data_IF_805286868124
#
_entry.id   IF_805286868124
#
_cell.length_a   1.000
_cell.length_b   1.000
_cell.length_c   1.000
_cell.angle_alpha   90.00
_cell.angle_beta   90.00
_cell.angle_gamma   90.00
#
_symmetry.space_group_name_H-M   'P 1'
#
loop_
_entity.id
_entity.type
_entity.pdbx_description
1 polymer ?
#
# COMPACT_ATOMS: atom_id res chain seq x y z
N UNK A 1 65.68 23.73 76.13
CA UNK A 1 66.26 23.10 74.97
C UNK A 1 65.75 21.97 74.38
N UNK A 2 65.67 22.10 73.12
CA UNK A 2 65.21 21.25 71.77
C UNK A 2 64.25 22.03 70.90
N UNK A 3 64.94 22.43 69.50
CA UNK A 3 64.42 22.84 68.59
C UNK A 3 64.17 22.17 67.70
N UNK A 4 62.41 22.56 67.52
CA UNK A 4 61.75 22.08 66.15
C UNK A 4 62.06 22.78 64.93
N UNK A 5 62.65 22.15 63.61
CA UNK A 5 62.42 22.83 62.68
C UNK A 5 61.05 22.35 62.05
N UNK A 6 60.67 23.30 61.65
CA UNK A 6 59.11 23.37 60.58
C UNK A 6 59.45 23.26 58.75
N UNK A 7 59.25 22.13 58.68
CA UNK A 7 59.44 22.39 57.07
C UNK A 7 58.58 22.38 56.13
N UNK A 8 58.02 23.72 55.65
CA UNK A 8 57.09 23.80 54.78
C UNK A 8 57.00 23.42 53.43
N UNK A 9 55.95 22.22 53.45
CA UNK A 9 55.23 21.72 52.25
C UNK A 9 54.61 22.68 51.35
N UNK A 10 54.82 23.06 50.36
CA UNK A 10 54.32 23.71 49.33
C UNK A 10 53.71 23.02 48.37
N UNK A 11 52.14 23.63 48.81
CA UNK A 11 51.15 22.66 47.94
C UNK A 11 51.12 23.67 46.67
N UNK A 12 51.31 23.02 45.71
CA UNK A 12 51.07 23.35 44.30
C UNK A 12 49.60 22.59 43.91
N UNK A 13 48.51 23.97 43.56
CA UNK A 13 46.92 23.49 43.29
C UNK A 13 47.10 23.65 42.17
N UNK A 14 47.37 22.40 41.24
CA UNK A 14 46.76 22.57 39.79
C UNK A 14 45.48 22.54 39.65
N UNK A 15 44.91 23.44 39.06
CA UNK A 15 43.76 24.00 38.53
C UNK A 15 43.19 23.15 37.68
N UNK A 16 42.88 21.87 37.74
CA UNK A 16 42.25 21.18 36.76
C UNK A 16 40.96 22.51 36.25
N UNK A 17 41.21 22.92 34.67
CA UNK A 17 40.46 23.60 34.35
C UNK A 17 38.89 22.22 33.75
N UNK A 18 37.97 22.46 34.59
CA UNK A 18 36.59 21.89 34.87
C UNK A 18 36.29 21.78 32.86
N UNK A 19 36.43 21.17 32.23
CA UNK A 19 35.27 20.54 31.15
C UNK A 19 34.04 20.85 32.08
N UNK A 20 33.23 21.83 31.54
CA UNK A 20 31.45 21.96 31.44
C UNK A 20 31.61 20.87 30.62
N UNK A 21 30.82 19.76 31.36
CA UNK A 21 29.99 19.22 30.85
C UNK A 21 28.73 19.87 30.72
N UNK A 22 28.39 20.52 29.30
CA UNK A 22 26.74 20.51 29.01
C UNK A 22 25.94 19.42 29.11
N UNK A 23 25.31 19.60 30.44
CA UNK A 23 24.45 18.78 30.21
C UNK A 23 23.34 18.76 29.36
N UNK A 24 23.09 17.67 28.38
CA UNK A 24 21.89 17.76 27.84
C UNK A 24 20.82 17.29 28.47
N UNK A 25 19.87 19.02 28.71
CA UNK A 25 19.45 18.83 29.33
C UNK A 25 17.89 18.85 28.10
N UNK A 26 17.02 17.79 28.40
CA UNK A 26 15.76 17.79 27.82
C UNK A 26 16.10 17.45 26.00
N UNK A 27 15.77 16.24 26.29
CA UNK A 27 15.39 15.41 24.35
C UNK A 27 14.77 16.14 23.40
N UNK A 28 14.86 17.42 22.91
CA UNK A 28 15.21 18.16 21.78
C UNK A 28 15.62 17.34 21.32
N UNK A 29 15.49 17.24 19.81
CA UNK A 29 16.47 16.49 18.47
C UNK A 29 16.85 17.79 17.61
N UNK A 30 16.32 18.95 18.14
CA UNK A 30 16.59 20.02 17.82
C UNK A 30 16.89 21.32 18.29
N UNK A 31 17.60 22.62 18.09
CA UNK A 31 17.73 23.52 18.53
C UNK A 31 16.48 24.56 18.53
N UNK A 32 16.37 25.44 19.30
CA UNK A 32 15.52 26.66 19.41
C UNK A 32 15.33 27.36 17.70
N UNK A 33 13.84 27.59 17.14
CA UNK A 33 13.93 28.15 15.80
C UNK A 33 14.50 27.17 14.42
N UNK A 34 14.31 26.26 14.88
CA UNK A 34 14.38 25.07 13.58
C UNK A 34 12.72 25.63 13.32
N UNK A 35 13.16 25.23 11.64
CA UNK A 35 11.51 25.49 11.03
C UNK A 35 10.40 24.43 10.93
N UNK A 36 9.71 23.95 11.56
CA UNK A 36 8.19 23.18 11.23
C UNK A 36 7.80 23.03 9.95
N UNK A 37 7.72 21.83 9.27
CA UNK A 37 7.03 21.73 8.29
C UNK A 37 5.39 21.28 8.46
N UNK A 38 4.33 21.42 8.14
CA UNK A 38 3.12 20.91 8.14
C UNK A 38 2.09 20.91 7.11
N UNK A 39 2.33 19.46 6.37
CA UNK A 39 1.53 18.88 5.34
C UNK A 39 0.19 18.35 6.31
N UNK A 40 -0.26 18.27 4.59
CA UNK A 40 -1.70 18.00 4.46
C UNK A 40 -1.74 16.37 3.89
N UNK A 41 -2.55 14.99 3.90
CA UNK A 41 -2.60 14.20 3.64
C UNK A 41 -3.35 14.28 3.22
N UNK A 42 -4.63 13.45 2.44
CA UNK A 42 -5.84 13.26 1.84
C UNK A 42 -5.60 11.85 1.41
N UNK A 43 -6.36 10.85 1.92
CA UNK A 43 -6.34 9.23 1.28
C UNK A 43 -8.12 8.77 0.98
N UNK A 44 -7.71 7.72 0.18
CA UNK A 44 -8.99 7.05 -0.31
C UNK A 44 -9.38 5.96 0.76
N UNK A 45 -9.28 6.06 2.03
CA UNK A 45 -9.61 5.04 2.90
C UNK A 45 -10.44 6.06 4.06
N UNK A 46 -11.61 5.46 4.33
CA UNK A 46 -11.86 5.91 5.59
C UNK A 46 -10.62 5.95 7.05
N UNK A 47 -10.89 6.94 7.34
CA UNK A 47 -10.09 7.51 8.22
C UNK A 47 -9.94 6.37 9.71
N UNK A 48 -8.88 5.74 9.60
CA UNK A 48 -8.45 4.77 11.01
C UNK A 48 -9.05 3.21 10.66
N UNK A 49 -9.17 3.40 9.10
CA UNK A 49 -9.46 1.87 8.98
C UNK A 49 -8.30 0.65 8.71
N UNK A 50 -8.84 -0.40 9.24
CA UNK A 50 -8.01 -1.40 9.76
C UNK A 50 -6.57 -1.68 8.45
N UNK A 51 -5.53 -1.26 8.60
CA UNK A 51 -4.65 -1.75 7.05
C UNK A 51 -4.42 -0.29 6.90
N UNK A 52 -5.43 -0.12 5.83
CA UNK A 52 -5.70 0.41 4.47
C UNK A 52 -5.77 2.15 5.22
N UNK A 53 -6.70 2.50 5.72
CA UNK A 53 -6.58 3.39 6.56
C UNK A 53 -5.65 4.00 7.70
N UNK A 54 -4.92 3.10 8.15
CA UNK A 54 -3.90 3.39 9.67
C UNK A 54 -2.59 3.21 9.22
N UNK A 55 -2.35 2.99 7.60
CA UNK A 55 -1.25 2.66 6.98
C UNK A 55 -0.71 4.33 6.78
N UNK A 56 -1.48 5.25 5.94
CA UNK A 56 -0.68 6.64 6.22
C UNK A 56 -0.73 7.38 7.72
N UNK A 57 -1.58 7.09 8.55
CA UNK A 57 -1.60 7.32 9.66
C UNK A 57 -0.17 6.98 10.18
N UNK A 58 0.21 5.52 9.97
CA UNK A 58 1.73 5.33 10.42
C UNK A 58 2.85 5.93 9.64
N UNK A 59 2.65 6.27 8.66
CA UNK A 59 3.68 6.94 7.80
C UNK A 59 3.79 8.66 8.59
N UNK A 60 2.57 8.95 8.96
CA UNK A 60 2.22 10.28 9.43
C UNK A 60 3.18 10.13 11.08
N UNK A 61 2.85 9.25 11.69
CA UNK A 61 3.79 9.11 12.64
C UNK A 61 5.58 8.70 12.75
N UNK A 62 5.70 7.56 11.75
CA UNK A 62 6.87 7.43 11.33
C UNK A 62 7.98 9.13 11.11
N UNK A 63 7.29 9.96 9.92
CA UNK A 63 7.66 10.90 9.81
C UNK A 63 7.98 12.00 11.06
N UNK A 64 6.84 11.97 11.86
CA UNK A 64 6.65 12.97 12.94
C UNK A 64 8.06 12.43 13.97
N UNK A 65 8.00 11.21 14.10
CA UNK A 65 9.11 10.23 15.03
C UNK A 65 10.04 10.36 14.52
N UNK A 66 10.99 10.43 13.55
CA UNK A 66 12.47 10.38 13.07
C UNK A 66 12.88 11.54 12.39
N UNK A 67 11.50 12.59 12.33
CA UNK A 67 12.14 14.52 12.52
C UNK A 67 11.79 14.80 13.96
N UNK A 68 11.54 14.09 14.92
CA UNK A 68 11.77 14.53 16.54
C UNK A 68 10.43 15.68 16.56
N UNK A 69 9.29 15.82 15.37
CA UNK A 69 8.48 16.69 15.14
C UNK A 69 8.70 17.99 14.04
N UNK A 70 9.92 17.91 13.83
CA UNK A 70 10.04 19.07 12.48
C UNK A 70 9.34 18.68 11.88
N UNK A 71 8.52 17.50 10.91
CA UNK A 71 7.76 17.56 9.97
C UNK A 71 6.72 16.63 10.50
N UNK A 72 5.32 17.45 10.60
CA UNK A 72 3.93 17.24 11.26
C UNK A 72 3.20 16.73 9.72
N UNK A 73 2.76 15.77 9.64
CA UNK A 73 1.84 15.38 8.53
C UNK A 73 -0.04 15.00 9.33
N UNK A 74 -1.19 15.94 9.01
CA UNK A 74 -2.27 16.10 9.38
C UNK A 74 -3.06 14.88 8.24
N UNK A 75 -3.47 14.22 8.70
CA UNK A 75 -3.93 13.07 7.75
C UNK A 75 -5.83 13.43 7.78
N UNK A 76 -5.96 13.26 6.80
CA UNK A 76 -7.74 13.23 6.20
C UNK A 76 -8.19 12.11 5.88
N UNK A 77 -9.68 11.32 6.09
CA UNK A 77 -9.81 10.28 5.84
C UNK A 77 -10.94 10.71 4.08
N UNK A 78 -11.18 9.45 3.69
CA UNK A 78 -11.86 9.69 2.44
C UNK A 78 -13.27 10.48 2.66
N UNK A 79 -13.73 11.14 2.05
CA UNK A 79 -14.92 12.21 2.05
C UNK A 79 -14.52 13.59 2.93
N UNK A 80 -13.46 13.46 4.07
CA UNK A 80 -13.20 14.63 5.02
C UNK A 80 -12.71 16.09 4.34
N UNK A 81 -11.83 15.72 3.03
CA UNK A 81 -11.83 16.69 2.98
C UNK A 81 -11.60 17.17 1.14
N UNK A 82 -11.48 15.91 0.44
CA UNK A 82 -11.85 15.46 -0.78
C UNK A 82 -12.82 14.44 -1.37
N UNK A 83 -13.36 14.34 -2.32
CA UNK A 83 -13.86 12.82 -2.23
C UNK A 83 -13.03 11.93 -2.43
N UNK A 84 -13.08 10.63 -2.23
CA UNK A 84 -12.17 9.65 -2.29
C UNK A 84 -11.18 9.45 -2.93
N UNK A 85 -12.23 8.83 -4.83
CA UNK A 85 -11.18 9.07 -5.83
C UNK A 85 -11.00 10.45 -6.60
N UNK A 86 -10.99 11.44 -5.84
CA UNK A 86 -10.64 12.72 -6.48
C UNK A 86 -8.74 13.58 -5.07
N UNK A 87 -8.25 12.41 -4.79
CA UNK A 87 -6.98 12.36 -4.36
C UNK A 87 -5.73 12.44 -5.38
N UNK A 88 -5.86 12.24 -5.94
CA UNK A 88 -4.83 12.24 -6.51
C UNK A 88 -4.76 14.04 -7.80
N UNK A 89 -6.11 14.84 -7.64
CA UNK A 89 -6.39 15.72 -8.40
C UNK A 89 -5.50 16.76 -7.30
N UNK A 90 -6.16 16.48 -6.41
CA UNK A 90 -6.27 17.33 -4.91
C UNK A 90 -4.70 17.77 -4.74
N UNK A 91 -3.66 17.02 -5.00
CA UNK A 91 -2.40 16.28 -4.91
C UNK A 91 -1.25 16.91 -5.65
N UNK A 92 -2.08 16.84 -7.20
CA UNK A 92 -1.02 17.08 -8.85
C UNK A 92 -1.09 18.97 -8.75
N UNK A 93 -3.06 19.08 -8.48
CA UNK A 93 -3.24 20.50 -8.41
C UNK A 93 -2.22 21.56 -6.89
N UNK A 94 -1.47 21.32 -6.03
CA UNK A 94 -0.82 21.30 -5.30
C UNK A 94 -1.98 21.94 -4.31
N UNK A 95 -3.60 21.69 -3.95
CA UNK A 95 -4.37 22.03 -3.17
C UNK A 95 -3.96 20.95 -1.96
N UNK A 96 -2.86 20.02 -1.70
CA UNK A 96 -2.46 19.49 -0.74
C UNK A 96 -1.20 18.53 -1.17
N UNK A 97 -0.11 18.60 0.35
CA UNK A 97 1.01 18.49 0.13
C UNK A 97 1.41 16.88 -0.85
N UNK A 98 0.40 16.15 0.03
CA UNK A 98 0.49 14.10 0.35
C UNK A 98 -1.13 13.63 0.15
N UNK A 99 -0.91 12.50 -0.90
CA UNK A 99 -1.94 11.93 -1.20
C UNK A 99 -1.79 9.86 -0.78
N UNK A 100 -2.41 9.63 -0.13
CA UNK A 100 -2.51 7.89 -0.16
C UNK A 100 -3.65 7.20 -0.67
N UNK A 101 -3.42 6.39 -1.59
CA UNK A 101 -4.06 5.64 -2.52
C UNK A 101 -4.08 4.07 -3.50
N UNK A 102 -5.01 4.17 -4.26
CA UNK A 102 -4.27 2.47 -5.39
C UNK A 102 -4.03 3.09 -6.58
N UNK A 103 -2.88 2.94 -6.89
CA UNK A 103 -2.65 4.28 -8.66
C UNK A 103 -3.51 3.33 -9.67
N UNK A 104 -4.20 2.40 -9.59
CA UNK A 104 -4.93 2.19 -10.42
C UNK A 104 -6.39 3.11 -10.70
N UNK A 105 -6.63 3.70 -9.11
CA UNK A 105 -7.60 4.62 -9.36
C UNK A 105 -7.59 5.55 -10.57
N UNK A 106 -6.72 6.21 -10.85
CA UNK A 106 -5.77 6.78 -11.83
C UNK A 106 -5.97 6.40 -13.12
N UNK A 107 -6.44 5.32 -13.50
CA UNK A 107 -6.04 4.53 -14.96
C UNK A 107 -6.46 5.65 -15.87
N UNK A 108 -7.72 6.37 -16.18
CA UNK A 108 -8.34 7.14 -16.87
C UNK A 108 -7.49 8.64 -16.57
N UNK A 109 -6.27 8.81 -16.06
CA UNK A 109 -5.18 10.05 -16.40
C UNK A 109 -4.32 9.53 -16.38
N UNK A 110 -3.53 8.26 -16.36
CA UNK A 110 -2.14 7.93 -16.62
C UNK A 110 -2.43 6.16 -16.34
N UNK A 111 -3.12 5.64 -17.70
CA UNK A 111 -3.00 4.33 -17.99
C UNK A 111 -2.10 3.32 -17.44
N UNK A 112 -0.83 3.79 -17.42
CA UNK A 112 -0.18 2.66 -17.01
C UNK A 112 0.32 2.87 -15.04
N UNK A 113 -0.92 3.59 -14.71
CA UNK A 113 -0.44 3.42 -12.92
C UNK A 113 -0.84 2.16 -12.39
N UNK A 114 -1.91 1.29 -13.35
CA UNK A 114 -2.49 0.16 -12.80
C UNK A 114 -1.23 -0.79 -12.64
N UNK A 115 0.04 -0.76 -13.34
CA UNK A 115 0.85 -1.94 -13.11
C UNK A 115 1.46 -1.42 -11.62
N UNK A 116 1.54 -0.31 -11.08
CA UNK A 116 1.88 -0.11 -9.89
C UNK A 116 1.54 -0.56 -8.89
N UNK A 117 0.07 -0.53 -9.10
CA UNK A 117 -0.62 -1.65 -7.83
C UNK A 117 -0.95 -3.18 -8.06
N UNK A 118 -1.54 -3.43 -9.19
CA UNK A 118 -1.49 -5.10 -9.05
C UNK A 118 -1.53 -5.30 -10.25
N UNK A 119 -1.85 -6.45 -11.38
CA UNK A 119 -2.03 -7.08 -12.71
C UNK A 119 -2.71 -8.26 -12.30
N UNK A 120 -3.30 -8.81 -12.72
CA UNK A 120 -3.90 -9.87 -12.52
C UNK A 120 -2.99 -11.20 -13.00
N UNK A 121 -2.93 -12.36 -12.17
CA UNK A 121 -1.60 -13.62 -12.10
C UNK A 121 -0.20 -12.85 -12.11
N UNK A 122 0.11 -11.71 -11.56
CA UNK A 122 0.99 -10.79 -11.43
C UNK A 122 2.03 -11.08 -10.24
N UNK A 123 2.98 -10.09 -9.56
CA UNK A 123 3.68 -10.03 -9.06
C UNK A 123 2.79 -10.15 -7.64
N UNK A 124 3.33 -11.05 -6.66
CA UNK A 124 3.33 -10.75 -4.95
C UNK A 124 3.54 -9.73 -4.68
N UNK A 125 3.62 -9.31 -3.17
CA UNK A 125 3.86 -8.37 -2.53
C UNK A 125 5.66 -8.46 -2.57
N UNK A 126 6.46 -9.18 -2.21
CA UNK A 126 7.59 -9.43 -1.96
C UNK A 126 8.09 -9.37 -3.28
N UNK A 127 7.43 -10.01 -4.42
CA UNK A 127 7.98 -9.66 -5.86
C UNK A 127 8.07 -8.20 -6.19
N UNK A 128 6.95 -7.46 -5.85
CA UNK A 128 6.13 -6.30 -6.34
C UNK A 128 7.80 -5.26 -5.62
N UNK A 129 7.49 -5.46 -4.73
CA UNK A 129 8.48 -4.64 -3.54
C UNK A 129 10.12 -4.97 -4.71
N UNK A 130 10.53 -6.50 -4.95
CA UNK A 130 11.65 -6.65 -5.73
C UNK A 130 11.93 -5.69 -6.88
N UNK A 131 10.86 -5.72 -7.74
CA UNK A 131 10.56 -5.21 -9.11
C UNK A 131 10.68 -3.50 -9.05
N UNK A 132 9.81 -3.07 -7.96
CA UNK A 132 9.83 -1.50 -7.69
C UNK A 132 11.25 -1.12 -7.42
N UNK A 133 11.83 -1.75 -6.46
CA UNK A 133 12.87 -1.00 -5.79
C UNK A 133 14.42 -1.12 -6.05
N UNK A 134 14.43 -2.31 -7.23
CA UNK A 134 15.54 -3.45 -7.43
C UNK A 134 15.23 -3.36 -9.59
N UNK A 135 14.24 -3.31 -9.50
CA UNK A 135 13.39 -3.50 -11.19
C UNK A 135 13.33 -2.85 -12.00
N UNK A 136 13.37 -1.64 -11.76
CA UNK A 136 13.60 -0.09 -12.51
C UNK A 136 12.18 0.21 -12.18
N UNK A 137 10.86 -0.36 -11.51
CA UNK A 137 9.73 0.00 -11.42
C UNK A 137 9.74 1.15 -10.77
N UNK A 138 10.51 1.78 -9.68
CA UNK A 138 10.07 3.17 -9.12
C UNK A 138 10.46 4.53 -10.40
N UNK A 139 11.88 3.62 -10.85
CA UNK A 139 11.83 5.29 -11.80
C UNK A 139 10.77 5.02 -13.10
N UNK A 140 10.23 3.89 -13.55
CA UNK A 140 8.91 4.10 -14.30
C UNK A 140 7.65 4.60 -13.63
N UNK A 141 7.67 4.66 -12.25
CA UNK A 141 6.73 5.13 -11.57
C UNK A 141 6.57 6.78 -11.44
N UNK A 142 7.92 7.02 -11.08
CA UNK A 142 8.17 8.52 -11.51
C UNK A 142 7.96 9.22 -12.31
N UNK A 143 8.64 8.55 -13.85
CA UNK A 143 8.08 8.62 -15.61
C UNK A 143 7.08 9.69 -15.55
N UNK A 144 6.34 7.96 -15.18
CA UNK A 144 4.30 7.83 -15.52
C UNK A 144 3.88 9.27 -14.91
N UNK A 145 4.43 9.23 -14.01
CA UNK A 145 3.77 10.52 -12.76
C UNK A 145 4.30 12.13 -12.78
N UNK A 146 5.22 12.26 -13.65
CA UNK A 146 6.19 13.17 -13.41
C UNK A 146 5.01 14.31 -14.36
N UNK A 147 4.45 14.08 -15.40
CA UNK A 147 3.50 15.17 -16.01
C UNK A 147 2.66 15.82 -15.34
N UNK A 148 2.27 15.31 -14.03
CA UNK A 148 1.20 15.70 -13.11
C UNK A 148 1.63 16.29 -12.06
N UNK A 149 3.06 16.66 -11.99
CA UNK A 149 3.50 17.39 -10.98
C UNK A 149 3.52 16.46 -9.81
N UNK A 150 4.09 15.20 -9.78
CA UNK A 150 3.80 13.97 -8.54
C UNK A 150 5.10 13.45 -8.35
N UNK A 151 5.04 13.18 -7.37
CA UNK A 151 6.60 11.92 -7.00
C UNK A 151 5.89 10.92 -6.13
N UNK A 152 5.75 9.74 -6.55
CA UNK A 152 5.05 8.46 -6.01
C UNK A 152 6.19 7.95 -5.08
N UNK A 153 5.33 7.20 -4.13
CA UNK A 153 5.98 6.18 -3.48
C UNK A 153 5.32 4.85 -2.94
N UNK A 154 6.45 3.97 -2.71
CA UNK A 154 5.25 2.73 -2.61
C UNK A 154 5.19 3.28 -0.76
N UNK A 155 4.11 2.58 -0.06
CA UNK A 155 3.33 3.66 1.05
C UNK A 155 2.57 2.17 1.66
N UNK A 156 2.12 0.99 1.11
CA UNK A 156 1.63 -0.10 1.76
C UNK A 156 1.54 -1.17 0.78
N UNK A 157 1.21 -2.13 1.44
CA UNK A 157 0.70 -3.37 0.60
C UNK A 157 -0.25 -4.54 1.13
N UNK A 158 -1.39 -4.52 0.56
CA UNK A 158 -2.03 -5.94 1.15
C UNK A 158 -1.99 -7.48 1.28
N UNK A 159 -0.71 -7.59 0.74
CA UNK A 159 -0.41 -8.67 0.28
C UNK A 159 -1.61 -9.61 -0.57
N UNK A 160 -1.52 -10.80 -1.14
CA UNK A 160 -2.66 -11.25 -1.64
C UNK A 160 -3.84 -11.38 -1.04
N UNK A 161 -4.89 -11.00 -2.24
CA UNK A 161 -6.14 -10.89 -1.76
C UNK A 161 -7.06 -11.76 -1.85
N UNK A 162 -8.15 -11.86 -1.55
CA UNK A 162 -9.56 -12.67 -1.64
C UNK A 162 -10.05 -12.09 -2.83
N UNK A 163 -11.06 -13.35 -3.97
CA UNK A 163 -11.27 -12.91 -5.08
C UNK A 163 -13.02 -12.38 -4.99
N UNK A 164 -13.10 -12.25 -3.82
CA UNK A 164 -14.47 -11.36 -3.27
C UNK A 164 -15.73 -12.09 -2.95
N UNK A 165 -16.78 -11.05 -2.81
CA UNK A 165 -17.85 -11.76 -1.87
C UNK A 165 -18.97 -11.71 -3.17
N UNK A 166 -19.64 -12.66 -2.74
CA UNK A 166 -20.63 -12.77 -4.04
C UNK A 166 -22.14 -13.71 -3.42
N UNK A 167 -23.27 -12.96 -4.18
CA UNK A 167 -24.59 -13.62 -3.81
C UNK A 167 -25.23 -14.46 -4.46
N UNK A 168 -24.46 -14.81 -5.58
CA UNK A 168 -24.14 -16.51 -6.17
C UNK A 168 -23.11 -17.47 -6.26
N UNK A 169 -23.56 -18.50 -6.21
CA UNK A 169 -22.34 -19.44 -6.89
C UNK A 169 -21.95 -19.28 -7.78
N UNK A 170 -20.46 -19.62 -8.22
CA UNK A 170 -19.29 -19.12 -9.36
C UNK A 170 -19.11 -20.63 -9.51
N UNK A 171 -19.58 -21.10 -10.59
CA UNK A 171 -19.36 -23.13 -10.86
C UNK A 171 -18.26 -23.11 -12.03
N UNK A 172 -19.07 -21.68 -12.86
CA UNK A 172 -18.55 -22.26 -14.80
C UNK A 172 -18.07 -20.15 -14.96
N UNK A 173 -17.33 -20.16 -16.06
CA UNK A 173 -17.39 -18.23 -16.77
C UNK A 173 -18.55 -18.17 -16.89
N UNK A 174 -19.91 -18.74 -17.46
CA UNK A 174 -21.02 -18.56 -17.77
C UNK A 174 -21.82 -18.03 -16.42
N UNK A 175 -21.42 -18.35 -15.57
CA UNK A 175 -22.31 -17.52 -14.36
C UNK A 175 -21.53 -16.04 -14.00
N UNK A 176 -20.30 -15.64 -14.43
CA UNK A 176 -20.08 -14.46 -14.64
C UNK A 176 -20.80 -13.47 -15.53
N UNK A 177 -21.73 -13.88 -16.54
CA UNK A 177 -21.96 -13.05 -17.31
C UNK A 177 -23.40 -12.27 -17.07
N UNK A 178 -23.85 -10.71 -17.18
CA UNK A 178 -24.44 -10.29 -16.69
C UNK A 178 -24.01 -10.11 -14.94
N UNK A 179 -23.22 -10.45 -14.15
CA UNK A 179 -22.54 -10.28 -12.87
C UNK A 179 -22.33 -8.98 -13.37
N UNK A 180 -23.49 -8.10 -11.98
CA UNK A 180 -22.87 -6.75 -11.54
C UNK A 180 -21.79 -6.97 -10.40
N UNK A 181 -20.26 -6.15 -10.86
CA UNK A 181 -19.56 -6.89 -9.40
C UNK A 181 -18.65 -5.41 -9.54
N UNK A 182 -18.82 -4.99 -8.47
CA UNK A 182 -17.74 -3.97 -7.87
C UNK A 182 -16.34 -4.45 -8.03
N UNK A 183 -15.33 -3.67 -8.95
CA UNK A 183 -13.73 -4.59 -9.21
C UNK A 183 -13.15 -3.32 -9.93
N UNK A 184 -12.16 -2.80 -9.19
CA UNK A 184 -11.49 -2.09 -10.58
C UNK A 184 -10.05 -2.45 -10.97
N UNK A 185 -9.55 -1.74 -11.20
CA UNK A 185 -8.38 -1.81 -12.50
C UNK A 185 -8.57 -2.75 -13.54
N UNK A 186 -7.69 -3.50 -13.98
CA UNK A 186 -7.43 -4.29 -14.64
C UNK A 186 -8.49 -5.61 -14.60
N UNK A 187 -8.58 -6.15 -13.23
CA UNK A 187 -8.71 -7.03 -13.17
C UNK A 187 -10.68 -6.41 -13.49
N UNK A 188 -11.34 -5.55 -13.60
CA UNK A 188 -12.36 -4.79 -14.01
C UNK A 188 -12.63 -5.11 -15.19
N UNK A 189 -11.58 -4.75 -15.89
CA UNK A 189 -11.42 -4.87 -17.67
C UNK A 189 -11.28 -6.91 -18.31
N UNK A 190 -11.25 -7.41 -17.55
CA UNK A 190 -11.21 -8.68 -17.53
C UNK A 190 -12.43 -9.48 -16.79
N UNK A 191 -13.09 -9.19 -16.00
CA UNK A 191 -14.45 -9.55 -15.90
C UNK A 191 -15.51 -9.31 -17.18
N UNK A 192 -15.48 -7.91 -17.14
CA UNK A 192 -15.97 -6.91 -18.41
C UNK A 192 -16.20 -8.04 -19.79
N UNK A 193 -14.62 -8.13 -19.88
CA UNK A 193 -14.19 -9.28 -21.56
C UNK A 193 -14.70 -10.56 -20.73
N UNK A 194 -15.11 -11.05 -19.99
CA UNK A 194 -15.69 -12.56 -19.78
C UNK A 194 -17.19 -12.17 -19.74
N UNK A 195 -17.81 -11.26 -19.34
CA UNK A 195 -19.32 -10.97 -19.90
C UNK A 195 -19.90 -9.89 -18.60
N UNK A 196 -19.29 -9.93 -17.31
CA UNK A 196 -20.09 -9.13 -16.16
C UNK A 196 -19.91 -7.58 -16.68
N UNK A 197 -20.73 -7.23 -15.67
CA UNK A 197 -20.94 -5.20 -15.41
C UNK A 197 -20.03 -4.86 -14.53
N UNK A 198 -19.12 -4.59 -14.87
CA UNK A 198 -18.03 -3.95 -13.12
C UNK A 198 -18.30 -2.00 -13.26
N UNK A 199 -17.88 -2.24 -12.32
CA UNK A 199 -17.95 -0.88 -12.02
C UNK A 199 -16.89 -0.28 -10.66
N UNK A 200 -16.41 0.78 -10.47
CA UNK A 200 -15.32 1.14 -10.00
C UNK A 200 -16.15 1.85 -8.54
N UNK A 201 -15.99 1.53 -6.94
CA UNK A 201 -16.80 2.56 -6.27
C UNK A 201 -15.35 2.56 -4.98
N UNK A 202 -15.30 3.68 -4.06
CA UNK A 202 -14.72 3.44 -2.98
C UNK A 202 -15.13 2.51 -1.97
N UNK A 203 -14.53 2.33 -1.24
CA UNK A 203 -14.72 1.12 -0.11
C UNK A 203 -15.85 1.32 0.82
N UNK A 204 -16.17 2.71 1.42
CA UNK A 204 -17.03 2.48 2.05
C UNK A 204 -19.09 2.90 1.25
N UNK A 205 -18.97 2.63 0.05
CA UNK A 205 -19.79 2.77 -0.39
C UNK A 205 -20.26 1.06 -1.01
N UNK A 206 -19.45 0.01 -0.88
CA UNK A 206 -19.53 -1.28 -1.09
C UNK A 206 -20.17 -2.27 -0.51
N UNK A 207 -20.89 -1.88 0.92
CA UNK A 207 -21.66 -2.44 1.89
C UNK A 207 -22.75 -2.05 1.17
N UNK A 208 -23.22 -0.78 0.89
CA UNK A 208 -24.89 -0.36 1.13
C UNK A 208 -24.87 -0.61 -0.88
N UNK A 209 -24.35 -1.26 -1.42
CA UNK A 209 -24.28 -1.21 -2.82
C UNK A 209 -24.65 -3.05 -3.12
N UNK A 210 -23.90 -3.30 -2.16
CA UNK A 210 -24.57 -5.26 -2.47
C UNK A 210 -25.20 -4.90 -1.59
N UNK A 211 -25.74 -4.36 -0.21
CA UNK A 211 -27.12 -4.49 0.47
C UNK A 211 -28.34 -4.07 -0.37
N UNK A 212 -28.42 -3.06 -1.56
CA UNK A 212 -29.28 -2.41 -2.24
C UNK A 212 -29.39 -3.31 -3.54
N UNK A 213 -28.59 -4.34 -3.57
CA UNK A 213 -28.56 -5.15 -4.99
C UNK A 213 -28.31 -4.22 -6.18
N UNK A 214 -27.36 -2.81 -5.94
CA UNK A 214 -26.75 -2.11 -7.36
C UNK A 214 -25.68 -2.89 -7.53
N UNK A 215 -24.88 -3.66 -6.91
CA UNK A 215 -23.82 -4.48 -7.27
C UNK A 215 -24.42 -6.16 -6.35
N UNK A 216 -24.23 -6.80 -7.44
CA UNK A 216 -24.27 -8.66 -7.05
C UNK A 216 -23.16 -9.41 -6.43
N UNK A 217 -21.64 -8.62 -6.49
CA UNK A 217 -20.56 -9.28 -6.00
C UNK A 217 -19.84 -7.82 -5.89
N UNK A 218 -18.91 -7.90 -5.12
CA UNK A 218 -17.92 -7.19 -4.72
C UNK A 218 -16.41 -8.14 -4.42
N UNK A 219 -14.92 -7.14 -4.79
CA UNK A 219 -13.86 -7.34 -3.63
C UNK A 219 -13.63 -6.43 -3.45
N UNK A 220 -12.75 -6.55 -2.30
CA UNK A 220 -12.13 -5.16 -1.44
C UNK A 220 -10.84 -5.52 -0.75
N UNK A 221 -10.58 -6.70 0.09
CA UNK A 221 -9.02 -7.09 0.34
C UNK A 221 -8.79 -8.52 0.69
N UNK A 222 -9.08 -8.41 1.64
CA UNK A 222 -9.20 -9.86 2.19
C UNK A 222 -10.12 -10.26 3.55
N UNK A 223 -10.18 -10.92 4.57
CA UNK A 223 -11.12 -11.36 5.96
C UNK A 223 -10.61 -10.05 6.68
N UNK A 224 -9.63 -9.59 7.16
CA UNK A 224 -9.44 -8.76 8.07
C UNK A 224 -10.37 -7.18 7.51
N UNK A 225 -10.15 -6.80 6.44
CA UNK A 225 -10.81 -5.52 6.25
C UNK A 225 -12.54 -5.98 6.06
N UNK A 226 -12.53 -7.07 5.21
CA UNK A 226 -13.87 -7.32 5.20
C UNK A 226 -14.92 -7.34 5.80
N UNK A 227 -14.36 -8.59 6.76
CA UNK A 227 -14.91 -8.36 8.12
C UNK A 227 -15.19 -7.18 9.05
N UNK A 228 -14.53 -6.26 8.96
CA UNK A 228 -14.72 -4.76 9.24
C UNK A 228 -15.83 -3.70 8.49
N UNK A 229 -15.76 -3.93 7.13
CA UNK A 229 -17.10 -3.87 6.39
C UNK A 229 -18.34 -4.76 6.58
N UNK A 230 -18.57 -5.73 7.20
CA UNK A 230 -19.43 -6.80 7.35
C UNK A 230 -20.28 -7.19 6.20
N UNK A 231 -19.41 -7.69 4.72
CA UNK A 231 -19.44 -7.81 3.83
C UNK A 231 -20.41 -9.90 4.18
N UNK A 232 -20.14 -10.21 4.81
CA UNK A 232 -20.57 -11.46 5.13
C UNK A 232 -22.03 -11.01 5.68
N UNK A 233 -22.52 -10.05 6.19
CA UNK A 233 -24.06 -9.91 6.05
C UNK A 233 -24.75 -9.64 5.14
N UNK A 234 -24.00 -9.13 3.64
CA UNK A 234 -25.05 -8.95 2.76
C UNK A 234 -24.57 -9.63 1.31
N UNK A 235 -23.35 -10.76 1.31
CA UNK A 235 -23.30 -12.25 0.44
C UNK A 235 -23.08 -12.96 1.31
N UNK A 236 -23.29 -14.10 0.52
CA UNK A 236 -23.22 -15.55 0.58
C UNK A 236 -21.80 -16.27 0.82
N UNK A 237 -21.39 -15.63 -0.75
CA UNK A 237 -20.15 -16.46 -0.97
C UNK A 237 -19.02 -15.70 -0.72
N UNK A 238 -17.88 -16.56 -0.42
CA UNK A 238 -16.76 -15.56 -0.27
C UNK A 238 -15.58 -16.87 -0.60
N UNK A 239 -15.11 -16.27 -1.74
CA UNK A 239 -14.03 -16.95 -2.66
C UNK A 239 -12.71 -16.34 -2.94
N UNK A 240 -11.94 -17.36 -3.03
CA UNK A 240 -10.16 -17.22 -3.14
C UNK A 240 -10.16 -18.50 -4.58
N UNK A 241 -8.61 -18.14 -4.59
CA UNK A 241 -7.28 -17.18 -4.68
C UNK A 241 -7.64 -15.76 -4.92
N UNK A 242 -7.12 -14.70 -4.46
CA UNK A 242 -7.20 -13.25 -4.98
C UNK A 242 -6.37 -13.25 -6.49
N UNK A 243 -7.10 -13.97 -7.86
CA UNK A 243 -5.93 -13.85 -8.83
C UNK A 243 -6.00 -12.51 -9.09
N UNK A 244 -6.87 -11.75 -8.95
CA UNK A 244 -6.68 -10.29 -10.02
C UNK A 244 -5.53 -9.01 -8.91
N UNK A 245 -5.57 -9.59 -7.46
CA UNK A 245 -4.43 -8.98 -6.78
C UNK A 245 -3.56 -9.54 -5.90
N UNK A 246 -2.36 -10.26 -6.38
CA UNK A 246 -1.70 -10.93 -5.52
C UNK A 246 -1.13 -9.87 -4.95
N UNK A 247 -0.40 -8.98 -5.01
CA UNK A 247 0.44 -8.02 -4.28
C UNK A 247 -0.16 -6.34 -4.27
N UNK A 248 -0.95 -6.00 -4.13
CA UNK A 248 -1.43 -4.71 -3.97
C UNK A 248 -0.85 -3.71 -3.65
N UNK A 249 0.16 -3.41 -4.35
CA UNK A 249 0.79 -2.01 -3.52
C UNK A 249 0.01 -0.82 -3.35
N UNK A 250 0.48 0.07 -2.59
CA UNK A 250 -0.34 1.26 -2.04
C UNK A 250 0.99 2.59 -2.53
N UNK A 251 -0.13 3.88 -2.77
CA UNK A 251 1.21 4.61 -3.18
C UNK A 251 0.92 5.68 -2.06
N UNK A 252 2.07 6.42 -1.54
CA UNK A 252 2.04 8.10 -1.51
C UNK A 252 2.48 8.91 -2.66
N UNK A 253 1.70 9.72 -2.63
CA UNK A 253 1.99 10.82 -3.81
C UNK A 253 2.07 12.12 -2.95
N UNK A 254 2.99 12.29 -3.61
CA UNK A 254 3.53 13.61 -2.94
C UNK A 254 3.66 14.96 -4.49
N UNK A 255 3.40 16.28 -3.78
CA UNK A 255 3.02 17.20 -4.37
C UNK A 255 4.53 17.49 -4.76
N UNK A 256 5.10 17.11 -5.82
CA UNK A 256 6.39 17.68 -6.77
C UNK A 256 7.21 19.44 -6.12
N UNK A 257 6.52 19.81 -6.19
CA UNK A 257 6.94 22.04 -5.73
C UNK A 257 7.02 21.67 -4.53
N UNK A 258 6.21 21.22 -3.93
CA UNK A 258 5.89 20.65 -2.55
C UNK A 258 7.40 20.13 -1.59
N UNK A 259 7.53 19.06 -2.47
CA UNK A 259 8.43 18.13 -2.17
C UNK A 259 10.26 19.15 -2.12
N UNK A 260 10.54 20.21 -3.49
CA UNK A 260 11.30 20.08 -3.93
C UNK A 260 11.68 21.71 -2.73
N UNK A 261 11.06 22.35 -1.98
CA UNK A 261 10.94 22.70 -0.65
C UNK A 261 11.85 22.77 0.56
N UNK A 262 11.66 20.56 0.40
CA UNK A 262 11.81 20.54 1.76
C UNK A 262 13.77 20.49 1.76
N UNK A 263 14.73 19.99 2.90
CA UNK A 263 15.52 19.94 2.83
C UNK A 263 16.28 17.95 2.40
N UNK A 264 17.41 18.03 2.36
CA UNK A 264 17.53 16.52 1.98
C UNK A 264 17.59 15.95 3.02
N UNK A 265 17.80 16.00 4.39
CA UNK A 265 17.07 15.08 5.21
C UNK A 265 15.61 15.02 5.22
N UNK A 266 15.21 15.82 5.36
CA UNK A 266 13.72 15.43 5.32
C UNK A 266 13.09 14.85 4.20
N UNK A 267 13.19 14.63 3.06
CA UNK A 267 13.30 14.42 1.76
C UNK A 267 13.67 12.46 2.42
N UNK A 268 14.96 12.56 2.58
CA UNK A 268 15.51 11.32 3.06
C UNK A 268 14.79 10.27 3.85
N UNK A 269 14.00 10.90 5.14
CA UNK A 269 13.26 10.43 5.98
C UNK A 269 11.73 9.98 5.21
N UNK A 270 11.35 11.15 4.59
CA UNK A 270 9.75 10.33 3.83
C UNK A 270 9.90 9.51 3.22
N UNK A 271 11.50 9.40 2.27
CA UNK A 271 11.31 7.67 2.21
C UNK A 271 11.63 6.88 2.44
N UNK A 272 12.00 6.99 3.47
CA UNK A 272 12.10 5.80 4.67
C UNK A 272 11.14 5.18 5.52
N UNK A 273 10.04 6.63 5.76
CA UNK A 273 9.26 6.09 6.64
C UNK A 273 7.96 5.72 5.06
N UNK A 274 8.24 6.06 4.26
CA UNK A 274 7.24 5.54 3.23
C UNK A 274 7.44 3.76 3.31
N UNK A 275 8.65 3.28 2.96
CA UNK A 275 9.03 1.85 3.08
C UNK A 275 9.09 1.34 4.52
N UNK A 276 8.86 1.89 5.42
CA UNK A 276 8.89 1.60 6.77
C UNK A 276 7.04 1.21 6.68
N UNK A 277 6.25 2.07 6.13
CA UNK A 277 5.05 2.06 6.32
C UNK A 277 4.41 0.65 5.36
N UNK A 278 4.82 1.03 4.21
CA UNK A 278 4.61 -0.50 3.29
C UNK A 278 5.09 -1.21 3.87
N UNK A 279 6.36 -1.94 4.69
CA UNK A 279 6.59 -3.28 5.05
C UNK A 279 5.55 -3.62 6.40
N UNK A 280 5.40 -2.47 6.91
CA UNK A 280 4.66 -2.43 8.28
C UNK A 280 3.09 -3.16 7.85
N UNK A 281 2.07 -2.52 7.06
CA UNK A 281 1.36 -2.81 6.63
C UNK A 281 0.90 -4.26 5.89
N UNK A 282 2.12 -5.14 5.06
CA UNK A 282 1.64 -5.94 4.87
C UNK A 282 2.03 -7.44 6.00
N UNK A 283 2.90 -6.46 7.26
CA UNK A 283 3.24 -7.73 7.78
C UNK A 283 1.53 -7.80 8.80
N UNK A 284 0.67 -6.52 9.01
CA UNK A 284 -0.18 -6.22 9.81
C UNK A 284 -0.98 -7.28 8.82
N UNK A 285 -1.44 -7.02 7.38
CA UNK A 285 -2.07 -8.24 7.07
C UNK A 285 -1.96 -9.46 7.00
N UNK A 286 -0.40 -10.09 6.91
CA UNK A 286 -0.02 -11.21 7.09
C UNK A 286 -0.62 -11.96 8.32
N UNK A 287 -0.61 -10.99 9.47
CA UNK A 287 -0.54 -11.55 11.09
C UNK A 287 -2.16 -11.42 10.87
N UNK A 288 -3.51 -10.53 10.39
CA UNK A 288 -4.32 -10.63 10.62
C UNK A 288 -5.05 -11.41 9.72
N UNK A 289 -5.02 -11.46 8.80
CA UNK A 289 -5.74 -11.75 7.84
C UNK A 289 -5.96 -13.23 8.33
N UNK A 290 -5.51 -14.19 8.86
CA UNK A 290 -5.87 -15.82 8.96
C UNK A 290 -6.69 -15.89 10.92
N UNK A 291 -6.65 -14.95 11.41
CA UNK A 291 -7.63 -14.81 12.35
C UNK A 291 -8.70 -14.23 11.86
N UNK A 292 -9.17 -13.00 11.33
CA UNK A 292 -10.50 -12.39 10.79
C UNK A 292 -10.43 -13.74 9.59
N UNK A 293 -10.47 -14.41 9.40
CA UNK A 293 -11.16 -16.10 7.89
C UNK A 293 -11.29 -16.78 9.37
N UNK A 294 -11.10 -16.95 10.41
CA UNK A 294 -10.91 -18.40 11.33
C UNK A 294 -12.71 -17.57 11.65
N UNK A 295 -12.27 -16.38 12.23
CA UNK A 295 -13.85 -15.72 13.18
C UNK A 295 -15.23 -15.85 11.58
N UNK A 296 -14.59 -15.03 10.38
CA UNK A 296 -16.00 -15.50 9.57
C UNK A 296 -16.16 -16.32 9.79
N UNK A 297 -16.01 -17.66 9.19
CA UNK A 297 -15.88 -19.06 9.10
C UNK A 297 -16.89 -19.58 10.41
N UNK A 298 -16.18 -19.15 11.77
CA UNK A 298 -16.49 -20.13 12.69
C UNK A 298 -17.30 -19.13 13.17
N UNK A 299 -17.79 -18.00 13.53
CA UNK A 299 -18.90 -16.98 14.45
C UNK A 299 -19.63 -16.47 13.31
N UNK A 300 -19.53 -16.49 12.09
CA UNK A 300 -20.26 -15.74 11.29
C UNK A 300 -21.00 -16.65 9.61
N UNK A 301 -20.30 -18.18 9.97
CA UNK A 301 -20.66 -19.60 9.09
C UNK A 301 -20.49 -19.04 7.36
N UNK A 302 -20.05 -18.13 7.33
CA UNK A 302 -19.29 -17.82 5.98
C UNK A 302 -18.69 -18.92 4.92
N UNK A 303 -19.62 -19.34 4.01
CA UNK A 303 -19.47 -20.18 2.91
C UNK A 303 -18.04 -19.86 2.09
N UNK A 304 -16.62 -20.37 2.65
CA UNK A 304 -15.46 -19.99 1.70
C UNK A 304 -15.23 -20.98 0.80
N UNK A 305 -15.40 -20.38 -0.35
CA UNK A 305 -15.10 -21.58 -1.77
C UNK A 305 -14.07 -20.72 -2.38
N UNK A 306 -13.09 -22.10 -3.32
CA UNK A 306 -12.12 -21.80 -4.09
C UNK A 306 -12.78 -21.54 -5.44
N UNK A 307 -12.36 -20.64 -6.46
CA UNK A 307 -13.09 -20.28 -7.71
C UNK A 307 -12.61 -21.62 -8.73
N UNK A 308 -13.42 -22.05 -9.24
CA UNK A 308 -12.94 -23.30 -9.91
C UNK A 308 -11.54 -23.21 -10.98
N UNK A 309 -10.91 -24.38 -10.94
CA UNK A 309 -9.96 -24.21 -11.62
C UNK A 309 -10.03 -23.95 -13.45
N UNK A 310 -11.39 -24.61 -14.13
CA UNK A 310 -11.83 -23.87 -15.25
C UNK A 310 -11.79 -22.58 -15.47
N UNK A 311 -12.45 -22.00 -14.60
CA UNK A 311 -12.75 -20.34 -14.22
C UNK A 311 -11.39 -19.89 -13.99
N UNK A 312 -10.39 -19.91 -13.12
CA UNK A 312 -9.34 -19.49 -13.49
C UNK A 312 -8.41 -19.39 -14.66
N UNK A 313 -8.22 -20.65 -15.21
CA UNK A 313 -7.66 -20.50 -16.42
C UNK A 313 -8.17 -20.12 -17.36
N UNK A 314 -9.59 -19.96 -17.95
CA UNK A 314 -9.82 -18.77 -19.08
C UNK A 314 -9.79 -17.44 -18.78
N UNK A 315 -9.71 -16.68 -17.12
CA UNK A 315 -10.06 -15.69 -16.55
C UNK A 315 -8.10 -15.30 -16.98
N UNK A 316 -7.03 -16.17 -16.63
CA UNK A 316 -5.77 -15.89 -17.34
C UNK A 316 -5.61 -16.08 -18.49
N UNK A 317 -6.02 -16.45 -19.46
CA UNK A 317 -6.07 -15.94 -20.94
C UNK A 317 -6.86 -14.71 -21.22
N UNK A 318 -8.05 -14.22 -20.24
CA UNK A 318 -8.29 -13.06 -20.93
C UNK A 318 -7.65 -12.38 -20.30
N UNK A 319 -7.24 -12.03 -19.47
CA UNK A 319 -5.90 -11.28 -18.80
C UNK A 319 -5.03 -11.34 -20.00
N UNK A 320 -4.29 -12.21 -20.45
CA UNK A 320 -3.83 -11.88 -21.51
C UNK A 320 -3.99 -11.48 -22.42
N UNK A 321 -5.37 -11.15 -23.22
CA UNK A 321 -5.99 -10.20 -24.57
C UNK A 321 -6.21 -9.11 -23.93
N UNK A 322 -6.50 -8.60 -22.54
CA UNK A 322 -7.25 -7.64 -22.39
C UNK A 322 -5.58 -6.60 -22.08
N UNK A 323 -4.51 -7.31 -21.00
CA UNK A 323 -3.32 -7.04 -21.56
C UNK A 323 -2.37 -6.29 -22.74
N UNK A 324 -2.43 -7.35 -23.98
CA UNK A 324 -2.06 -7.02 -25.20
C UNK A 324 -2.92 -5.41 -26.02
N UNK A 325 -4.19 -5.33 -25.86
CA UNK A 325 -5.43 -4.43 -26.02
C UNK A 325 -5.00 -2.81 -25.26
N UNK A 326 -4.24 -3.33 -23.93
CA UNK A 326 -4.50 -2.00 -22.88
C UNK A 326 -3.44 -1.84 -23.05
N UNK A 327 -2.48 -2.06 -23.35
CA UNK A 327 -0.85 -1.30 -23.98
C UNK A 327 -0.85 -0.45 -24.84
N UNK A 328 -1.48 -1.30 -26.23
CA UNK A 328 -1.52 -0.76 -27.62
C UNK A 328 -0.81 0.48 -27.93
N UNK A 329 -2.26 1.52 -27.43
CA UNK A 329 -1.91 3.07 -27.80
C UNK A 329 -1.18 3.37 -26.69
N UNK A 330 -0.36 3.13 -25.64
CA UNK A 330 0.00 3.73 -24.89
C UNK A 330 1.59 3.35 -24.81
N UNK A 331 2.90 4.76 -25.18
CA UNK A 331 3.89 3.63 -25.03
C UNK A 331 4.52 3.95 -23.48
N UNK A 332 3.76 4.48 -22.51
CA UNK A 332 4.56 4.65 -21.39
C UNK A 332 4.10 3.28 -20.91
N UNK A 333 2.39 2.39 -21.10
CA UNK A 333 2.27 1.54 -20.70
C UNK A 333 2.70 0.33 -21.42
N UNK A 334 2.84 0.36 -22.55
CA UNK A 334 3.90 -0.66 -22.91
C UNK A 334 5.27 -0.47 -22.37
N UNK A 335 6.03 0.54 -22.13
CA UNK A 335 7.34 0.51 -21.14
C UNK A 335 7.24 0.20 -19.48
N UNK A 336 6.17 -0.15 -19.22
CA UNK A 336 6.16 -0.50 -17.96
C UNK A 336 5.63 -1.76 -17.85
N UNK A 337 4.67 -1.95 -18.81
CA UNK A 337 4.58 -3.58 -18.71
C UNK A 337 5.65 -4.69 -19.04
N UNK A 338 6.57 -4.04 -20.31
CA UNK A 338 7.98 -4.96 -20.70
C UNK A 338 8.93 -4.46 -19.83
N UNK A 339 9.29 -3.74 -18.82
CA UNK A 339 9.72 -4.13 -17.43
C UNK A 339 9.35 -5.31 -16.46
N UNK A 340 7.60 -5.05 -16.28
CA UNK A 340 7.09 -5.82 -15.14
C UNK A 340 7.08 -7.03 -15.68
N UNK A 341 6.97 -7.32 -17.28
CA UNK A 341 7.06 -8.83 -17.32
C UNK A 341 8.43 -9.63 -17.78
N UNK A 342 9.39 -8.96 -17.58
CA UNK A 342 10.85 -9.17 -17.99
C UNK A 342 11.40 -9.59 -16.65
N UNK A 343 11.30 -9.05 -15.44
CA UNK A 343 10.76 -9.27 -13.85
C UNK A 343 10.45 -10.14 -13.53
N UNK A 344 9.02 -10.28 -14.08
CA UNK A 344 8.16 -11.86 -14.02
C UNK A 344 8.32 -12.69 -14.38
N UNK A 345 8.94 -12.97 -15.28
CA UNK A 345 9.19 -14.04 -15.52
C UNK A 345 10.77 -14.64 -15.06
N UNK A 346 11.84 -13.52 -14.70
CA UNK A 346 13.24 -13.90 -13.85
C UNK A 346 12.44 -14.58 -12.42
N UNK A 347 11.90 -13.76 -11.86
CA UNK A 347 11.58 -14.32 -10.35
C UNK A 347 10.84 -15.34 -10.14
N UNK A 348 9.76 -15.51 -11.18
CA UNK A 348 8.51 -17.07 -11.25
C UNK A 348 9.68 -18.03 -10.92
N UNK A 349 10.32 -17.71 -12.08
CA UNK A 349 11.74 -19.14 -12.22
C UNK A 349 12.28 -19.41 -10.93
N UNK A 350 12.57 -18.50 -10.29
CA UNK A 350 13.57 -18.84 -8.80
C UNK A 350 12.68 -19.07 -7.85
N UNK A 351 11.22 -18.18 -7.69
CA UNK A 351 10.33 -18.50 -6.62
C UNK A 351 9.64 -19.81 -6.94
N UNK A 352 9.44 -20.43 -7.94
CA UNK A 352 9.21 -21.50 -8.03
C UNK A 352 9.87 -23.05 -7.53
N UNK A 353 11.57 -22.84 -7.45
CA UNK A 353 12.18 -23.63 -6.84
C UNK A 353 13.10 -23.47 -4.88
N UNK A 354 12.23 -22.18 -4.71
CA UNK A 354 12.27 -21.66 -3.30
C UNK A 354 11.50 -21.36 -2.95
N UNK A 355 10.85 -20.82 -2.71
CA UNK A 355 9.49 -20.25 -1.64
C UNK A 355 8.58 -21.31 -1.38
N UNK A 356 7.59 -21.29 -3.31
CA UNK A 356 6.96 -22.38 -3.45
C UNK A 356 7.58 -23.85 -2.80
N UNK A 357 8.70 -24.18 -3.67
CA UNK A 357 9.35 -25.25 -3.24
C UNK A 357 8.87 -25.99 -1.94
N UNK A 358 9.22 -24.65 -0.74
CA UNK A 358 9.43 -24.83 0.47
C UNK A 358 8.02 -24.88 1.35
N UNK A 359 6.97 -24.14 0.45
CA UNK A 359 5.73 -24.09 0.67
C UNK A 359 5.34 -25.30 0.73
N UNK A 360 5.24 -25.95 -0.22
CA UNK A 360 4.49 -27.03 -0.80
C UNK A 360 5.27 -28.14 0.11
N UNK A 361 6.78 -28.53 0.46
CA UNK A 361 7.10 -29.36 1.54
C UNK A 361 6.92 -28.96 2.58
N UNK A 362 6.78 -27.69 3.31
CA UNK A 362 6.60 -27.78 4.83
C UNK A 362 5.11 -28.06 5.12
N UNK A 363 3.91 -28.49 3.83
CA UNK A 363 2.32 -28.76 3.75
C UNK A 363 2.59 -30.69 3.41
N UNK A 364 3.74 -31.37 3.39
CA UNK A 364 3.92 -32.91 3.47
C UNK A 364 3.47 -33.79 4.77
N UNK A 365 2.31 -34.10 4.57
CA UNK A 365 2.69 -35.28 5.93
C UNK A 365 3.99 -36.46 6.48
#
# INVERSE_FOLDING_TARGET
>A
MKKLLATGITLILIACSGTETTSLEDGGCFSTGTKIYKWTMVTTWPKNFPGLGMGPENFSKYVDEMTCGRMQIKVYGAGEFVPALGVFDAVSQGNVQLGHGASYYWTGKVKSSQFFTAVPFGLTAQEMNGWLHYGGGMELWEEAYAPFNLIPLAGGNSGVQMAGWFKKEINSLEDLKGLKMRIPGLAGEVFTRAGAETVTLPGNEIFLSLQQGVVDAAEWVGPYNDLTFGFHQVSDYYYYPGWHEPGSTLEIIINKEAYETLPDDLKAIIKYAAKSANQEMLDEYTARNNKALTELIEKHNVDLRKLPDSVLTELKKITKEVMEDFIEDDPMAQKVYKSYNEFKEQVINYHRISEKAYIDTRELD
#
